data_IF_051661632985
#
_entry.id   IF_051661632985
#
_cell.length_a   1.000
_cell.length_b   1.000
_cell.length_c   1.000
_cell.angle_alpha   90.00
_cell.angle_beta   90.00
_cell.angle_gamma   90.00
#
_symmetry.space_group_name_H-M   'P 1'
#
loop_
_entity.id
_entity.type
_entity.pdbx_description
1 polymer ?
#
# COMPACT_ATOMS: atom_id res chain seq x y z
N UNK A 1 -22.55 -51.31 1.69
CA UNK A 1 -23.52 -50.00 1.88
C UNK A 1 -23.15 -48.47 0.64
N UNK A 2 -23.84 -47.88 0.32
CA UNK A 2 -23.39 -46.77 -0.46
C UNK A 2 -24.18 -45.39 0.60
N UNK A 3 -23.42 -44.62 0.87
CA UNK A 3 -23.48 -43.34 1.99
C UNK A 3 -23.64 -42.12 0.85
N UNK A 4 -24.87 -41.67 0.94
CA UNK A 4 -25.59 -40.58 -0.10
C UNK A 4 -25.26 -39.85 1.06
N UNK A 5 -24.52 -38.50 1.08
CA UNK A 5 -24.46 -37.72 1.88
C UNK A 5 -25.38 -36.30 0.46
N UNK A 6 -26.15 -35.94 1.14
CA UNK A 6 -27.59 -35.05 0.50
C UNK A 6 -26.62 -33.69 0.97
N UNK A 7 -26.14 -32.57 0.16
CA UNK A 7 -25.54 -32.00 0.08
C UNK A 7 -26.76 -30.47 -0.44
N UNK A 8 -27.28 -30.16 0.96
CA UNK A 8 -28.40 -28.87 0.77
C UNK A 8 -27.84 -27.33 0.34
N UNK A 9 -27.74 -27.60 -1.04
CA UNK A 9 -27.01 -25.84 -1.48
C UNK A 9 -28.45 -24.98 -1.42
N UNK A 10 -28.46 -24.49 -0.45
CA UNK A 10 -29.88 -23.14 -0.02
C UNK A 10 -29.14 -21.99 -1.23
N UNK A 11 -29.34 -21.53 -2.28
CA UNK A 11 -29.18 -20.42 -2.62
C UNK A 11 -30.37 -19.30 -2.73
N UNK A 12 -29.89 -18.42 -1.68
CA UNK A 12 -30.75 -16.91 -1.53
C UNK A 12 -30.70 -16.56 -2.81
N UNK A 13 -31.15 -15.92 -4.07
CA UNK A 13 -31.09 -14.79 -5.04
C UNK A 13 -32.02 -13.86 -4.09
N UNK A 14 -31.66 -13.11 -4.21
CA UNK A 14 -32.15 -11.30 -3.74
C UNK A 14 -32.52 -11.20 -4.98
N UNK A 15 -33.42 -10.59 -5.75
CA UNK A 15 -33.79 -9.54 -6.63
C UNK A 15 -33.91 -7.99 -6.11
N UNK A 16 -32.86 -7.48 -6.57
CA UNK A 16 -33.27 -5.60 -6.00
C UNK A 16 -33.62 -5.32 -7.23
N UNK A 17 -34.50 -4.57 -7.77
CA UNK A 17 -35.49 -3.86 -8.81
C UNK A 17 -34.44 -2.24 -8.99
N UNK A 18 -34.43 -2.30 -10.34
CA UNK A 18 -34.13 -0.77 -10.49
C UNK A 18 -35.31 -0.27 -10.32
N UNK A 19 -34.75 1.89 -10.32
CA UNK A 19 -35.66 3.00 -11.03
C UNK A 19 -34.47 3.60 -11.59
N UNK A 20 -35.27 4.18 -12.69
CA UNK A 20 -33.91 5.41 -13.52
C UNK A 20 -35.50 6.26 -13.25
N UNK A 21 -34.93 6.98 -12.91
CA UNK A 21 -36.00 8.41 -13.57
C UNK A 21 -35.38 9.35 -14.31
N UNK A 22 -35.55 9.63 -15.87
CA UNK A 22 -35.47 10.63 -16.04
C UNK A 22 -36.51 11.36 -16.77
N UNK A 23 -36.40 12.67 -16.52
CA UNK A 23 -36.74 13.67 -17.56
C UNK A 23 -36.26 14.79 -16.56
N UNK A 24 -36.12 16.08 -17.42
CA UNK A 24 -36.22 17.12 -18.66
C UNK A 24 -36.43 18.51 -18.71
N UNK A 25 -35.96 18.89 -19.22
CA UNK A 25 -36.20 20.51 -19.58
C UNK A 25 -37.47 21.04 -19.40
N UNK A 26 -37.45 22.38 -19.21
CA UNK A 26 -38.03 23.42 -20.34
C UNK A 26 -37.57 25.11 -19.96
N UNK A 27 -37.90 25.90 -21.05
CA UNK A 27 -36.47 26.83 -21.14
C UNK A 27 -37.84 28.15 -21.84
N UNK A 28 -37.70 29.32 -21.73
CA UNK A 28 -38.10 30.33 -22.28
C UNK A 28 -36.98 31.85 -22.31
N UNK A 29 -36.56 32.72 -22.61
CA UNK A 29 -37.14 33.67 -23.31
C UNK A 29 -37.70 34.55 -22.38
N UNK A 30 -37.12 35.97 -22.42
CA UNK A 30 -37.01 36.67 -23.86
C UNK A 30 -36.58 38.12 -23.28
N UNK A 31 -36.25 39.84 -23.91
CA UNK A 31 -35.08 39.57 -25.00
C UNK A 31 -34.98 41.01 -25.02
N UNK A 32 -33.37 41.03 -25.62
CA UNK A 32 -33.09 42.28 -26.15
C UNK A 32 -32.58 43.81 -25.20
N UNK A 33 -31.32 44.07 -25.37
CA UNK A 33 -31.20 45.42 -25.94
C UNK A 33 -29.45 45.18 -26.69
N UNK A 34 -28.85 46.34 -27.51
CA UNK A 34 -27.55 46.35 -28.10
C UNK A 34 -27.02 47.59 -27.12
N UNK A 35 -26.07 48.22 -27.13
CA UNK A 35 -24.80 49.26 -27.81
C UNK A 35 -23.26 48.61 -26.64
N UNK A 36 -22.57 48.60 -28.12
CA UNK A 36 -21.21 49.78 -28.09
C UNK A 36 -20.14 49.08 -26.94
N UNK A 37 -19.03 49.12 -27.64
CA UNK A 37 -17.73 49.16 -26.41
C UNK A 37 -16.62 48.38 -25.97
N UNK A 38 -15.39 48.30 -26.79
CA UNK A 38 -14.15 47.76 -26.15
C UNK A 38 -13.77 46.20 -26.24
N UNK A 39 -13.05 45.99 -26.62
CA UNK A 39 -12.77 44.49 -26.84
C UNK A 39 -11.80 44.79 -25.69
N UNK A 40 -12.06 43.89 -24.29
CA UNK A 40 -10.98 43.72 -23.27
C UNK A 40 -10.25 42.24 -23.65
N UNK A 41 -9.48 42.60 -23.18
CA UNK A 41 -8.35 40.94 -22.91
C UNK A 41 -8.92 40.09 -22.12
N UNK A 42 -8.99 38.72 -22.40
CA UNK A 42 -8.90 37.86 -21.57
C UNK A 42 -8.19 38.19 -20.34
N UNK A 43 -8.24 37.65 -19.08
CA UNK A 43 -6.71 37.77 -18.08
C UNK A 43 -6.19 36.45 -18.33
N UNK A 44 -4.84 36.41 -19.12
CA UNK A 44 -4.23 35.57 -19.34
C UNK A 44 -3.77 34.65 -17.88
N UNK A 45 -4.87 33.64 -17.82
CA UNK A 45 -4.44 32.74 -17.04
C UNK A 45 -2.64 32.49 -16.60
N UNK A 46 -2.55 32.66 -15.18
CA UNK A 46 -1.34 32.78 -14.40
C UNK A 46 -0.50 31.56 -15.03
N UNK A 47 0.18 31.61 -15.88
CA UNK A 47 1.70 30.37 -16.29
C UNK A 47 1.46 29.67 -14.96
N UNK A 48 1.13 28.75 -15.04
CA UNK A 48 1.26 27.64 -13.86
C UNK A 48 2.83 27.70 -13.92
N UNK A 49 3.32 28.21 -13.07
CA UNK A 49 5.19 28.03 -12.69
C UNK A 49 5.81 26.77 -12.20
N UNK A 50 6.19 26.38 -13.47
CA UNK A 50 6.71 24.35 -13.02
C UNK A 50 7.50 24.56 -12.03
N UNK A 51 6.36 24.06 -11.23
CA UNK A 51 6.89 23.80 -9.78
C UNK A 51 8.37 22.82 -10.09
N UNK A 52 9.85 23.56 -9.50
CA UNK A 52 10.75 22.52 -9.86
C UNK A 52 10.88 21.62 -8.89
N UNK A 53 10.32 20.53 -8.81
CA UNK A 53 10.05 19.74 -7.36
C UNK A 53 11.82 19.17 -7.56
N UNK A 54 12.20 19.75 -6.44
CA UNK A 54 13.06 19.04 -5.90
C UNK A 54 13.10 18.53 -4.45
N UNK A 55 13.68 17.40 -4.36
CA UNK A 55 13.56 16.67 -3.05
C UNK A 55 14.68 16.13 -2.79
N UNK A 56 15.28 16.06 -1.74
CA UNK A 56 16.52 15.20 -1.22
C UNK A 56 16.63 14.02 -1.70
N UNK A 57 17.87 13.76 -2.60
CA UNK A 57 17.74 11.89 -2.87
C UNK A 57 17.46 11.62 -4.20
N UNK A 58 16.77 13.01 -4.74
CA UNK A 58 16.28 12.60 -6.25
C UNK A 58 17.10 12.00 -7.45
N UNK A 59 18.42 12.54 -6.79
CA UNK A 59 19.64 11.43 -8.04
C UNK A 59 19.58 10.19 -7.91
N UNK A 60 18.91 9.30 -6.78
CA UNK A 60 18.95 8.21 -6.58
C UNK A 60 17.29 7.52 -7.05
N UNK A 61 16.47 8.24 -7.44
CA UNK A 61 15.57 7.97 -8.78
C UNK A 61 15.80 8.00 -10.16
N UNK A 62 15.57 6.70 -10.99
CA UNK A 62 15.73 6.00 -12.23
C UNK A 62 14.64 7.51 -12.70
N UNK A 63 15.14 8.02 -13.70
CA UNK A 63 14.34 8.72 -14.92
C UNK A 63 12.96 8.49 -15.34
N UNK A 64 13.14 7.15 -15.53
CA UNK A 64 11.45 6.51 -16.01
C UNK A 64 10.67 6.29 -14.67
N UNK A 65 11.24 6.13 -13.50
CA UNK A 65 10.30 6.21 -12.35
C UNK A 65 10.30 7.56 -11.54
N UNK A 66 10.83 8.48 -12.21
CA UNK A 66 10.22 9.94 -11.84
C UNK A 66 9.19 10.35 -13.19
N UNK A 67 9.19 9.82 -14.08
CA UNK A 67 7.92 9.71 -15.21
C UNK A 67 6.99 9.31 -15.12
N UNK A 68 6.52 7.97 -14.65
CA UNK A 68 6.08 6.91 -14.35
C UNK A 68 5.25 7.83 -12.91
N UNK A 69 3.89 8.09 -13.81
CA UNK A 69 2.94 8.46 -13.33
C UNK A 69 2.16 6.95 -12.75
N UNK A 70 1.26 6.36 -11.92
CA UNK A 70 0.41 5.10 -11.43
C UNK A 70 -0.34 5.22 -12.62
N UNK A 71 -0.01 4.23 -13.94
CA UNK A 71 -0.61 4.10 -15.20
C UNK A 71 -1.23 2.57 -14.38
N UNK A 72 -2.39 2.46 -14.38
CA UNK A 72 -3.14 1.27 -14.00
C UNK A 72 -3.11 0.31 -15.64
N UNK A 73 -2.55 -0.82 -14.99
CA UNK A 73 -2.15 -1.53 -16.08
C UNK A 73 -3.55 -2.33 -16.01
N UNK A 74 -4.20 -2.68 -17.49
CA UNK A 74 -5.47 -3.13 -17.09
C UNK A 74 -5.33 -4.80 -16.74
N UNK A 75 -5.52 -5.24 -15.85
CA UNK A 75 -6.29 -6.57 -15.76
C UNK A 75 -6.96 -7.68 -17.01
N UNK A 76 -6.43 -9.12 -17.18
CA UNK A 76 -6.91 -9.59 -17.87
C UNK A 76 -8.98 -9.69 -17.37
N UNK A 77 -9.70 -9.36 -18.77
CA UNK A 77 -10.97 -9.38 -18.26
C UNK A 77 -11.99 -10.40 -17.74
N UNK A 78 -11.34 -11.12 -17.01
CA UNK A 78 -11.55 -12.16 -15.84
C UNK A 78 -11.16 -12.28 -14.53
N UNK A 79 -9.91 -11.51 -14.32
CA UNK A 79 -9.50 -10.64 -12.94
C UNK A 79 -10.34 -9.68 -12.27
N UNK A 80 -11.29 -10.59 -11.81
CA UNK A 80 -12.25 -9.49 -10.68
C UNK A 80 -11.85 -9.59 -9.26
N UNK A 81 -12.31 -8.14 -8.71
CA UNK A 81 -12.24 -8.66 -7.15
C UNK A 81 -12.75 -9.67 -6.71
N UNK A 82 -11.89 -9.97 -5.65
CA UNK A 82 -13.47 -11.40 -4.94
C UNK A 82 -13.20 -11.62 -3.85
N UNK A 83 -14.19 -12.54 -3.27
CA UNK A 83 -13.89 -13.23 -1.75
C UNK A 83 -14.11 -14.19 -1.32
N UNK A 84 -12.90 -14.53 -0.55
CA UNK A 84 -12.99 -15.60 0.21
C UNK A 84 -13.22 -15.97 1.41
N UNK A 85 -13.65 -16.61 2.53
CA UNK A 85 -14.06 -16.84 3.26
C UNK A 85 -12.80 -18.09 4.01
N UNK A 86 -12.60 -17.42 5.31
CA UNK A 86 -11.26 -18.21 6.13
C UNK A 86 -11.40 -18.25 7.37
N UNK A 87 -11.98 -18.97 8.32
CA UNK A 87 -11.93 -19.12 9.56
C UNK A 87 -13.00 -18.63 9.83
N UNK A 88 -14.02 -18.68 9.37
CA UNK A 88 -15.55 -17.62 9.05
C UNK A 88 -15.34 -16.58 8.96
N UNK A 89 -14.05 -15.28 8.62
CA UNK A 89 -13.84 -14.14 7.96
C UNK A 89 -14.03 -14.50 6.74
N UNK A 90 -14.77 -12.92 6.41
CA UNK A 90 -14.39 -12.73 5.08
C UNK A 90 -13.15 -11.72 4.41
N UNK A 91 -12.32 -12.61 3.74
CA UNK A 91 -10.62 -11.83 2.96
C UNK A 91 -11.24 -11.20 1.57
N UNK A 92 -11.08 -9.81 1.40
CA UNK A 92 -11.82 -9.34 0.49
C UNK A 92 -10.20 -8.72 -0.45
N UNK A 93 -9.98 -9.63 -1.53
CA UNK A 93 -9.10 -9.56 -2.85
C UNK A 93 -9.37 -8.46 -3.49
N UNK A 94 -8.36 -8.07 -3.67
CA UNK A 94 -8.52 -7.21 -5.02
C UNK A 94 -6.68 -6.95 -6.46
N UNK A 95 -6.49 -7.93 -6.88
CA UNK A 95 -5.52 -8.21 -7.89
C UNK A 95 -4.93 -6.47 -8.29
N UNK A 96 -4.02 -6.03 -8.89
CA UNK A 96 -3.59 -5.04 -9.43
C UNK A 96 -2.45 -5.13 -10.51
N UNK A 97 -2.07 -6.50 -10.80
CA UNK A 97 -1.15 -6.82 -11.94
C UNK A 97 -0.22 -8.51 -11.40
N UNK A 98 -0.55 -8.67 -12.81
CA UNK A 98 0.00 -10.06 -12.81
C UNK A 98 1.61 -10.14 -13.51
N UNK A 99 1.90 -9.31 -13.63
CA UNK A 99 3.44 -9.19 -13.88
C UNK A 99 4.12 -7.91 -13.56
N UNK A 100 4.69 -7.72 -12.50
CA UNK A 100 5.04 -8.30 -11.54
C UNK A 100 3.77 -9.03 -10.36
N UNK A 101 3.07 -9.96 -9.87
CA UNK A 101 2.17 -9.91 -9.35
C UNK A 101 1.82 -9.30 -8.04
N UNK A 102 0.78 -8.53 -8.10
CA UNK A 102 0.45 -7.64 -7.06
C UNK A 102 -0.64 -7.58 -6.41
N UNK A 103 -1.15 -7.94 -5.49
CA UNK A 103 -2.42 -8.23 -4.80
C UNK A 103 -2.87 -7.45 -3.80
N UNK A 104 -3.80 -6.51 -3.40
CA UNK A 104 -4.12 -6.13 -2.34
C UNK A 104 -5.30 -6.49 -1.59
N UNK A 105 -5.21 -6.94 -0.23
CA UNK A 105 -6.27 -7.46 0.70
C UNK A 105 -6.82 -6.03 1.03
N UNK A 106 -8.09 -6.24 1.06
CA UNK A 106 -8.64 -4.96 1.14
C UNK A 106 -9.35 -5.30 2.55
N UNK A 107 -9.21 -4.42 3.65
CA UNK A 107 -9.95 -4.25 4.68
C UNK A 107 -9.30 -5.38 5.85
N UNK A 108 -8.23 -5.90 5.38
CA UNK A 108 -7.37 -6.87 6.13
C UNK A 108 -7.33 -7.38 7.67
N UNK A 109 -6.66 -5.70 7.67
CA UNK A 109 -6.18 -5.28 9.55
C UNK A 109 -7.65 -4.66 10.04
N UNK A 110 -8.33 -5.02 11.37
CA UNK A 110 -9.11 -4.48 11.68
C UNK A 110 -8.80 -3.12 12.11
N UNK A 111 -9.62 -2.00 12.14
CA UNK A 111 -9.02 -0.60 12.76
C UNK A 111 -8.10 -0.72 14.20
N UNK A 112 -8.78 -1.35 14.87
CA UNK A 112 -8.33 -1.50 16.41
C UNK A 112 -7.26 -1.79 16.42
N UNK A 113 -6.91 -3.18 15.94
CA UNK A 113 -5.47 -4.48 15.81
C UNK A 113 -4.35 -3.18 14.81
N UNK A 114 -5.04 -2.33 14.15
CA UNK A 114 -3.70 -1.01 13.92
C UNK A 114 -3.38 -0.43 14.68
N UNK A 115 -4.14 0.24 15.35
CA UNK A 115 -3.93 1.03 16.69
C UNK A 115 -3.27 0.70 18.13
N UNK A 116 -3.53 -0.78 17.69
CA UNK A 116 -2.90 -1.68 19.13
C UNK A 116 -1.69 -2.00 18.62
N UNK A 117 -1.23 -2.28 17.11
CA UNK A 117 0.55 -2.16 16.74
C UNK A 117 1.43 -1.17 17.07
N UNK A 118 -0.20 0.26 16.58
CA UNK A 118 0.69 1.45 16.41
C UNK A 118 1.02 1.70 18.03
N UNK A 119 0.25 1.76 18.99
CA UNK A 119 0.94 1.96 20.08
C UNK A 119 1.93 1.01 20.48
N UNK A 120 2.08 -0.04 20.49
CA UNK A 120 3.41 -0.89 20.15
C UNK A 120 4.37 -0.53 19.48
N UNK A 121 4.43 -0.03 18.36
CA UNK A 121 5.43 0.84 17.62
C UNK A 121 6.13 1.80 18.17
N UNK A 122 5.24 2.94 18.90
CA UNK A 122 5.78 3.84 20.01
C UNK A 122 6.06 3.28 20.74
N UNK A 123 5.86 2.54 21.42
CA UNK A 123 6.49 2.01 23.19
C UNK A 123 7.88 1.16 22.41
N UNK A 124 8.10 1.02 21.45
CA UNK A 124 9.35 0.37 21.36
C UNK A 124 10.30 1.72 20.55
N UNK A 125 9.63 2.38 20.18
CA UNK A 125 10.23 3.72 19.73
C UNK A 125 10.99 4.61 20.61
N UNK A 126 10.10 4.86 22.03
CA UNK A 126 10.36 5.76 23.22
C UNK A 126 11.41 4.82 23.59
N UNK A 127 11.52 3.88 24.03
CA UNK A 127 12.76 2.40 24.26
C UNK A 127 14.15 2.83 23.76
N UNK A 128 13.79 2.95 22.32
CA UNK A 128 15.17 2.90 21.57
C UNK A 128 16.03 4.76 21.92
N UNK A 129 14.71 5.40 22.15
CA UNK A 129 15.23 6.58 21.91
C UNK A 129 15.50 6.93 23.61
N UNK A 130 15.85 6.22 24.74
CA UNK A 130 16.30 6.30 25.53
C UNK A 130 17.63 5.55 26.04
N UNK A 131 17.98 4.35 25.00
CA UNK A 131 19.27 3.82 24.78
C UNK A 131 20.49 4.76 24.96
N UNK A 132 20.62 5.95 23.71
CA UNK A 132 21.58 6.55 23.15
C UNK A 132 22.72 5.93 22.64
N UNK A 133 22.40 4.73 22.20
CA UNK A 133 23.13 4.28 21.16
C UNK A 133 23.44 4.47 19.66
N UNK A 134 23.86 4.90 19.46
CA UNK A 134 24.14 5.37 17.91
C UNK A 134 25.13 4.30 17.44
N UNK A 135 24.48 3.30 17.09
CA UNK A 135 24.98 2.18 16.44
C UNK A 135 25.54 2.77 14.86
N UNK A 136 26.13 2.18 14.34
CA UNK A 136 26.95 2.10 12.92
C UNK A 136 25.54 2.24 11.70
N UNK A 137 24.47 1.52 11.68
CA UNK A 137 23.28 1.69 11.18
C UNK A 137 22.43 3.08 11.22
N UNK A 138 22.31 3.50 12.43
CA UNK A 138 22.50 4.77 12.49
C UNK A 138 23.10 6.39 11.34
N UNK A 139 24.29 5.82 11.33
CA UNK A 139 24.74 6.56 10.30
C UNK A 139 25.32 6.26 9.00
N UNK A 140 24.60 4.77 8.41
CA UNK A 140 24.14 4.61 6.99
C UNK A 140 23.10 5.24 7.02
N UNK A 141 22.33 5.52 7.95
CA UNK A 141 20.89 5.94 7.24
C UNK A 141 20.77 7.16 7.48
N UNK A 142 21.60 7.94 7.81
CA UNK A 142 21.96 9.63 8.03
C UNK A 142 22.53 9.85 6.44
N UNK A 143 23.83 8.93 5.65
CA UNK A 143 24.27 8.96 4.48
C UNK A 143 23.21 8.68 3.14
N UNK A 144 22.32 7.21 3.25
CA UNK A 144 22.25 6.82 2.66
C UNK A 144 20.16 7.49 1.95
N UNK A 145 20.81 8.04 1.03
CA UNK A 145 19.68 9.49 -0.14
C UNK A 145 18.56 8.48 -0.31
N UNK A 146 18.45 6.95 -0.43
CA UNK A 146 17.93 6.33 -1.17
C UNK A 146 16.61 5.94 -0.34
N UNK A 147 16.48 6.43 0.88
CA UNK A 147 15.89 6.20 2.03
C UNK A 147 15.77 7.03 3.13
N UNK A 148 14.74 7.82 3.11
CA UNK A 148 14.07 8.89 4.31
C UNK A 148 13.34 8.43 5.19
N UNK A 149 13.51 7.71 6.07
CA UNK A 149 12.38 6.84 6.97
C UNK A 149 12.72 6.78 8.25
N UNK A 150 11.82 6.94 9.45
CA UNK A 150 12.49 6.57 10.84
C UNK A 150 12.30 5.06 10.70
N UNK A 151 13.18 3.86 10.72
CA UNK A 151 12.87 2.48 11.29
C UNK A 151 12.64 1.97 12.41
N UNK A 152 11.87 0.70 12.24
CA UNK A 152 11.30 0.20 13.91
C UNK A 152 11.31 -1.08 13.54
N UNK A 153 12.65 -2.08 13.78
CA UNK A 153 12.30 -3.46 13.92
C UNK A 153 11.86 -4.11 14.81
N UNK A 154 10.92 -5.16 14.99
CA UNK A 154 9.93 -5.38 16.15
C UNK A 154 9.70 -7.06 15.67
N UNK A 155 10.67 -7.77 16.58
CA UNK A 155 9.94 -9.56 15.89
C UNK A 155 8.54 -9.82 16.39
N UNK A 156 8.22 -10.79 15.71
CA UNK A 156 6.54 -10.93 15.04
C UNK A 156 5.82 -11.01 16.53
N UNK A 157 6.48 -12.34 17.62
CA UNK A 157 5.41 -12.36 18.78
C UNK A 157 5.93 -11.85 20.02
N UNK A 158 6.87 -10.13 20.13
CA UNK A 158 7.60 -9.29 20.79
C UNK A 158 6.53 -8.64 21.42
N UNK A 159 5.23 -8.42 21.15
CA UNK A 159 4.60 -6.86 21.79
C UNK A 159 3.19 -7.46 21.25
N UNK A 160 1.97 -7.28 22.24
CA UNK A 160 0.93 -8.13 21.93
C UNK A 160 -0.20 -7.53 21.02
N UNK A 161 0.09 -6.27 20.34
CA UNK A 161 -0.49 -5.78 19.07
C UNK A 161 0.41 -6.43 17.81
N UNK A 162 1.26 -6.34 17.76
CA UNK A 162 2.42 -6.77 16.98
C UNK A 162 1.95 -7.79 16.59
N UNK A 163 2.23 -9.09 17.58
CA UNK A 163 1.65 -10.57 17.41
C UNK A 163 0.52 -10.64 17.17
N UNK A 164 -1.18 -9.70 17.10
CA UNK A 164 -2.36 -9.97 17.16
C UNK A 164 -2.24 -9.81 15.16
N UNK A 165 -1.49 -9.22 14.89
CA UNK A 165 -1.71 -8.58 13.45
C UNK A 165 -0.96 -9.53 12.72
N UNK A 166 0.03 -10.16 13.33
CA UNK A 166 1.06 -11.51 12.66
C UNK A 166 0.12 -12.83 12.66
N UNK A 167 0.12 -13.17 13.53
CA UNK A 167 -1.29 -14.30 13.79
C UNK A 167 -2.46 -13.80 12.67
N UNK A 168 -3.04 -12.71 12.75
CA UNK A 168 -3.98 -12.48 11.72
C UNK A 168 -3.28 -12.80 10.07
N UNK A 169 -1.60 -12.31 9.83
CA UNK A 169 -1.85 -12.24 8.66
C UNK A 169 -1.71 -14.22 8.21
N UNK A 170 -1.46 -14.87 9.35
CA UNK A 170 -0.77 -16.41 9.30
C UNK A 170 -1.96 -17.18 8.91
N UNK A 171 -3.04 -16.60 9.47
CA UNK A 171 -4.63 -17.16 9.78
C UNK A 171 -5.31 -17.26 8.77
N UNK A 172 -5.00 -15.82 7.93
CA UNK A 172 -5.85 -15.61 6.87
C UNK A 172 -5.40 -15.64 5.68
N UNK A 173 -4.37 -15.93 5.39
CA UNK A 173 -3.55 -15.72 3.97
C UNK A 173 -2.35 -17.20 4.00
N UNK A 174 -3.53 -18.02 3.73
CA UNK A 174 -2.87 -19.70 3.71
C UNK A 174 -1.75 -20.14 2.90
N UNK A 175 -1.19 -19.24 1.89
CA UNK A 175 -0.45 -19.61 0.51
C UNK A 175 0.78 -19.27 1.38
N UNK A 176 1.45 -18.38 2.28
CA UNK A 176 2.34 -17.69 2.51
C UNK A 176 2.83 -18.57 4.38
N UNK A 177 3.94 -19.22 4.16
CA UNK A 177 4.14 -19.38 5.73
C UNK A 177 5.13 -18.55 6.18
N UNK A 178 4.23 -17.63 6.59
CA UNK A 178 5.28 -16.56 7.48
C UNK A 178 6.27 -16.75 8.68
N UNK A 179 6.22 -17.89 9.05
CA UNK A 179 7.28 -18.67 10.16
C UNK A 179 8.91 -18.02 9.58
N UNK A 180 9.05 -18.32 7.94
CA UNK A 180 10.05 -17.77 7.55
C UNK A 180 10.44 -16.66 7.33
N UNK A 181 9.68 -15.65 7.34
CA UNK A 181 9.37 -14.14 7.03
C UNK A 181 10.51 -13.67 8.22
N UNK A 182 10.91 -12.58 7.85
CA UNK A 182 12.18 -11.95 8.85
C UNK A 182 10.93 -11.02 9.63
N UNK A 183 11.72 -10.36 10.88
CA UNK A 183 10.93 -9.56 11.73
C UNK A 183 9.80 -8.39 11.01
N UNK A 184 8.97 -7.56 11.64
CA UNK A 184 8.57 -6.47 10.78
C UNK A 184 9.22 -5.08 11.30
N UNK A 185 9.24 -4.58 9.76
CA UNK A 185 10.30 -3.34 9.37
C UNK A 185 9.06 -2.39 9.26
N UNK A 186 8.73 -1.43 10.59
CA UNK A 186 8.22 -0.29 10.55
C UNK A 186 8.70 0.73 10.26
N UNK A 187 8.34 1.14 9.21
CA UNK A 187 9.05 2.43 8.12
C UNK A 187 8.15 3.28 8.91
N UNK A 188 8.39 4.65 9.25
CA UNK A 188 7.68 6.04 9.34
C UNK A 188 7.99 7.27 8.92
N UNK A 189 7.53 7.74 7.32
CA UNK A 189 8.17 8.84 6.50
C UNK A 189 7.22 9.98 7.09
N UNK A 190 8.44 11.14 7.65
CA UNK A 190 7.73 12.40 7.86
C UNK A 190 7.52 13.16 6.32
N UNK A 191 7.26 14.33 6.58
CA UNK A 191 7.23 15.20 5.21
C UNK A 191 8.80 15.45 4.51
N UNK A 192 8.39 15.06 2.88
CA UNK A 192 9.49 14.77 2.41
C UNK A 192 10.28 13.10 2.34
N UNK A 193 10.49 12.69 3.45
CA UNK A 193 10.66 11.44 3.51
C UNK A 193 9.85 10.47 2.39
N UNK A 194 10.87 9.64 1.86
CA UNK A 194 10.80 8.57 0.55
C UNK A 194 11.43 7.22 0.36
N UNK A 195 11.20 6.30 -0.28
CA UNK A 195 12.01 5.47 -0.46
C UNK A 195 12.32 5.21 -2.22
N UNK A 196 13.44 5.17 -2.45
CA UNK A 196 13.71 5.31 -3.89
C UNK A 196 13.37 3.23 -4.11
N UNK A 197 12.93 3.59 -5.81
CA UNK A 197 12.88 2.13 -6.68
C UNK A 197 14.24 1.53 -5.83
N UNK A 198 13.70 0.13 -5.94
CA UNK A 198 14.45 -0.81 -5.36
C UNK A 198 14.00 -2.67 -5.55
N UNK A 199 14.32 -3.08 -5.49
CA UNK A 199 14.03 -4.54 -5.22
C UNK A 199 14.09 -5.18 -3.63
N UNK A 200 12.99 -5.66 -3.50
CA UNK A 200 13.78 -6.43 -2.28
C UNK A 200 14.22 -7.74 -1.50
N UNK A 201 14.38 -8.15 -3.07
CA UNK A 201 15.60 -9.69 -2.79
C UNK A 201 16.67 -8.84 -2.43
N UNK A 202 17.45 -10.07 -2.04
CA UNK A 202 18.90 -9.33 -1.90
C UNK A 202 20.03 -9.63 -3.00
N UNK A 203 20.77 -8.48 -3.36
CA UNK A 203 21.49 -8.73 -3.94
C UNK A 203 22.42 -9.23 -3.84
N UNK A 204 23.50 -10.31 -4.26
CA UNK A 204 24.64 -11.03 -3.94
C UNK A 204 25.48 -11.11 -4.86
N UNK A 205 27.10 -10.46 -4.95
CA UNK A 205 28.49 -10.21 -5.95
C UNK A 205 28.59 -11.91 -6.32
N UNK A 206 29.09 -12.84 -5.18
CA UNK A 206 28.78 -14.34 -5.33
C UNK A 206 27.61 -14.96 -4.34
N UNK A 207 27.72 -16.33 -4.30
CA UNK A 207 27.40 -17.52 -3.53
C UNK A 207 28.34 -17.11 -2.27
N UNK A 208 29.33 -17.23 -2.28
CA UNK A 208 29.89 -17.25 -1.00
C UNK A 208 29.93 -16.04 -0.06
N UNK A 209 28.96 -14.65 -0.40
CA UNK A 209 28.84 -13.84 0.49
C UNK A 209 27.04 -13.91 0.53
N UNK A 210 26.75 -15.50 0.41
CA UNK A 210 25.04 -15.62 0.72
C UNK A 210 25.13 -15.35 3.02
N UNK A 211 24.06 -14.73 2.86
CA UNK A 211 24.07 -14.91 4.53
C UNK A 211 23.45 -16.50 5.43
N UNK A 212 23.94 -16.76 6.20
CA UNK A 212 23.31 -18.03 6.71
C UNK A 212 21.60 -18.20 6.71
N UNK A 213 20.57 -17.49 6.85
CA UNK A 213 19.54 -17.18 5.99
C UNK A 213 19.57 -17.68 4.73
N UNK A 214 20.06 -16.78 3.69
CA UNK A 214 19.76 -17.46 2.56
C UNK A 214 20.12 -18.85 2.18
N UNK A 215 21.55 -19.07 2.68
CA UNK A 215 22.02 -20.60 2.30
C UNK A 215 20.92 -21.43 3.03
N UNK A 216 20.21 -21.28 3.58
CA UNK A 216 19.18 -21.98 4.07
C UNK A 216 17.70 -22.06 3.92
N UNK A 217 17.33 -20.89 3.54
CA UNK A 217 15.56 -20.67 3.37
C UNK A 217 15.79 -19.80 2.08
N UNK A 218 16.45 -19.18 1.26
CA UNK A 218 17.10 -19.16 0.31
C UNK A 218 17.02 -17.52 0.28
N UNK A 219 16.76 -16.82 -0.79
CA UNK A 219 15.98 -15.43 -1.15
C UNK A 219 14.94 -14.37 -1.05
N UNK A 220 14.52 -13.61 -0.36
CA UNK A 220 13.14 -13.05 -0.39
C UNK A 220 12.78 -13.14 -1.25
N UNK A 221 11.34 -13.64 -1.75
CA UNK A 221 10.71 -14.18 -3.01
C UNK A 221 9.45 -13.09 -3.01
N UNK A 222 8.55 -13.18 -1.86
CA UNK A 222 7.44 -12.11 -1.45
C UNK A 222 7.70 -11.37 -0.43
N UNK A 223 7.24 -9.81 -1.12
CA UNK A 223 7.02 -8.92 0.72
C UNK A 223 5.73 -8.35 0.91
N UNK A 224 5.21 -8.68 2.13
CA UNK A 224 4.34 -8.38 2.56
C UNK A 224 4.03 -7.33 3.59
N UNK A 225 3.25 -5.75 2.76
CA UNK A 225 2.96 -4.60 3.12
C UNK A 225 2.24 -4.13 3.81
N UNK A 226 1.76 -3.48 5.10
CA UNK A 226 0.61 -2.75 5.54
C UNK A 226 0.67 -1.46 5.87
N UNK A 227 0.05 -0.83 5.72
CA UNK A 227 -0.30 0.70 5.42
C UNK A 227 -1.29 1.27 6.57
N UNK A 228 -0.37 1.25 7.49
CA UNK A 228 -0.67 1.72 9.10
C UNK A 228 -1.35 2.36 9.29
N UNK A 229 -0.83 4.08 8.88
CA UNK A 229 -1.70 5.19 8.89
C UNK A 229 -1.18 5.59 7.48
N UNK A 230 -2.24 6.07 6.28
CA UNK A 230 -2.33 6.94 5.09
C UNK A 230 -1.80 7.93 5.22
N UNK A 231 -0.58 8.62 4.29
CA UNK A 231 -0.87 10.07 4.13
C UNK A 231 -1.79 10.98 3.28
N UNK A 232 -1.49 12.26 3.61
CA UNK A 232 -2.76 12.82 3.29
C UNK A 232 -2.40 13.39 1.84
N UNK A 233 -1.37 13.44 1.81
CA UNK A 233 -1.02 13.85 0.53
C UNK A 233 0.37 12.71 0.19
N UNK A 234 0.64 12.54 -1.18
CA UNK A 234 1.66 11.28 -1.57
C UNK A 234 1.72 10.07 -0.77
N UNK A 235 2.85 9.35 -0.97
CA UNK A 235 3.10 7.93 -0.32
C UNK A 235 2.79 6.73 -0.81
N UNK A 236 1.94 7.13 -1.90
CA UNK A 236 1.55 6.18 -2.89
C UNK A 236 0.45 5.11 -2.22
N UNK A 237 -0.95 4.94 -2.92
CA UNK A 237 -1.80 4.13 -2.77
C UNK A 237 -2.10 3.17 -3.24
#
# INVERSE_FOLDING_TARGET
>A
MKLLILVLVVLLLVECAKKEDTKKSTKKSDTKKAEDGKKKEAPKKPETKKSSYSFEGKDTWGTESLKKCYAAMPLPEDYFCYVYYRNYEPVYIDPLSTNPIIIIYRRFIPKKFVEDFLYDVRRKQKKKAQSNEEDFMAQYVKINKRRKANETIITHSAMSGVARVFRRAQALIPMLNFTNSGPWQVLSYKEGGHQSPHYDYITYSSPDQYSKVTRTQGNRFVTFALTLKAADIGGGK
#
